data_IF_201779168649
#
_entry.id   IF_201779168649
#
_cell.length_a   1.000
_cell.length_b   1.000
_cell.length_c   1.000
_cell.angle_alpha   90.00
_cell.angle_beta   90.00
_cell.angle_gamma   90.00
#
_symmetry.space_group_name_H-M   'P 1'
#
loop_
_entity.id
_entity.type
_entity.pdbx_description
1 polymer ?
#
# COMPACT_ATOMS: atom_id res chain seq x y z
N UNK A 1 27.28 -7.29 -27.91
CA UNK A 1 26.19 -7.79 -26.57
C UNK A 1 25.71 -6.90 -26.11
N UNK A 2 24.05 -6.23 -26.23
CA UNK A 2 23.58 -5.09 -25.53
C UNK A 2 21.99 -5.58 -25.77
N UNK A 3 21.77 -6.60 -24.44
CA UNK A 3 20.79 -7.27 -23.90
C UNK A 3 20.28 -7.48 -22.76
N UNK A 4 20.19 -6.22 -21.98
CA UNK A 4 20.04 -6.55 -20.60
C UNK A 4 19.10 -5.82 -19.97
N UNK A 5 18.96 -4.73 -20.77
CA UNK A 5 18.25 -3.18 -20.14
C UNK A 5 16.51 -3.52 -20.31
N UNK A 6 16.00 -3.88 -21.59
CA UNK A 6 14.43 -4.02 -22.24
C UNK A 6 14.15 -4.96 -21.59
N UNK A 7 14.31 -5.32 -20.46
CA UNK A 7 13.56 -6.71 -19.47
C UNK A 7 12.98 -5.79 -18.19
N UNK A 8 13.62 -4.98 -17.84
CA UNK A 8 13.23 -4.03 -16.61
C UNK A 8 12.19 -3.20 -17.20
N UNK A 9 11.83 -2.64 -18.65
CA UNK A 9 11.00 -1.55 -18.79
C UNK A 9 9.64 -2.16 -18.97
N UNK A 10 9.59 -3.23 -18.89
CA UNK A 10 8.12 -4.07 -18.99
C UNK A 10 7.67 -4.14 -17.50
N UNK A 11 6.24 -3.58 -17.54
CA UNK A 11 5.82 -3.91 -15.88
C UNK A 11 5.43 -5.40 -16.14
N UNK A 12 6.57 -6.47 -15.18
CA UNK A 12 6.19 -7.38 -15.14
C UNK A 12 5.25 -7.83 -13.66
N UNK A 13 4.92 -8.94 -13.78
CA UNK A 13 3.97 -8.85 -12.56
C UNK A 13 5.16 -9.20 -11.50
N UNK A 14 4.81 -9.62 -10.02
CA UNK A 14 5.27 -9.19 -9.17
C UNK A 14 5.91 -11.20 -8.77
N UNK A 15 7.18 -11.67 -8.35
CA UNK A 15 7.13 -12.65 -7.99
C UNK A 15 6.07 -13.61 -7.39
N UNK A 16 5.03 -13.35 -6.42
CA UNK A 16 3.94 -13.76 -5.40
C UNK A 16 2.86 -13.74 -6.82
N UNK A 17 2.81 -12.53 -7.49
CA UNK A 17 1.73 -13.04 -8.81
C UNK A 17 1.80 -14.17 -9.70
N UNK A 18 3.31 -14.05 -10.20
CA UNK A 18 3.66 -15.55 -10.87
C UNK A 18 3.94 -16.67 -10.39
N UNK A 19 3.95 -17.03 -9.17
CA UNK A 19 3.62 -17.78 -7.87
C UNK A 19 1.90 -18.57 -7.60
N UNK A 20 1.33 -17.58 -7.66
CA UNK A 20 -0.44 -17.07 -7.32
C UNK A 20 -1.17 -17.88 -8.09
N UNK A 21 -0.23 -18.26 -9.16
CA UNK A 21 -1.29 -18.58 -10.92
C UNK A 21 -2.90 -18.41 -10.38
N UNK A 22 -3.48 -17.48 -10.34
CA UNK A 22 -5.32 -17.25 -10.49
C UNK A 22 -5.66 -17.87 -11.89
N UNK A 23 -4.81 -18.29 -12.58
CA UNK A 23 -5.74 -19.44 -13.81
C UNK A 23 -5.24 -20.28 -13.68
N UNK A 24 -5.01 -21.72 -12.65
CA UNK A 24 -4.20 -22.82 -12.77
C UNK A 24 -4.31 -24.01 -13.53
N UNK A 25 -5.38 -23.91 -14.35
CA UNK A 25 -6.19 -24.81 -15.01
C UNK A 25 -5.51 -24.18 -16.81
N UNK A 26 -4.53 -23.35 -16.84
CA UNK A 26 -3.90 -22.84 -18.05
C UNK A 26 -2.62 -23.35 -17.77
N UNK A 27 -2.12 -24.30 -18.51
CA UNK A 27 -0.65 -25.05 -18.82
C UNK A 27 -0.02 -24.12 -19.74
N UNK A 28 -0.52 -22.84 -20.52
CA UNK A 28 0.54 -22.43 -21.66
C UNK A 28 0.15 -20.72 -21.13
N UNK A 29 1.03 -20.31 -20.31
CA UNK A 29 0.99 -18.53 -20.29
C UNK A 29 1.45 -17.59 -21.53
N UNK A 30 0.52 -16.85 -22.31
CA UNK A 30 1.07 -16.12 -23.33
C UNK A 30 1.84 -15.02 -23.16
N UNK A 31 3.07 -14.44 -23.78
CA UNK A 31 3.76 -14.08 -24.13
C UNK A 31 3.26 -12.19 -23.76
N UNK A 32 2.14 -12.61 -23.68
CA UNK A 32 1.25 -10.93 -23.62
C UNK A 32 1.02 -11.48 -21.81
N UNK A 33 1.01 -12.38 -21.13
CA UNK A 33 0.60 -12.37 -19.79
C UNK A 33 2.03 -11.87 -18.94
N UNK A 34 3.05 -11.62 -19.96
CA UNK A 34 4.14 -10.88 -19.26
C UNK A 34 4.48 -9.43 -19.09
N UNK A 35 3.45 -8.84 -19.54
CA UNK A 35 2.97 -7.35 -19.09
C UNK A 35 1.49 -7.09 -18.75
N UNK A 36 1.82 -6.85 -17.37
CA UNK A 36 0.39 -6.47 -16.65
C UNK A 36 -0.32 -5.35 -17.36
N UNK A 37 -1.19 -5.35 -17.29
CA UNK A 37 -2.59 -4.16 -17.95
C UNK A 37 -2.48 -3.11 -16.63
N UNK A 38 -2.51 -1.97 -16.74
CA UNK A 38 -2.80 -0.84 -15.94
C UNK A 38 -3.58 -1.69 -14.39
N UNK A 39 -4.75 -2.31 -14.84
CA UNK A 39 -5.74 -2.33 -14.02
C UNK A 39 -5.86 -3.64 -12.92
N UNK A 40 -4.58 -4.30 -13.58
CA UNK A 40 -4.03 -5.44 -12.91
C UNK A 40 -2.95 -4.93 -12.09
N UNK A 41 -2.14 -4.35 -12.41
CA UNK A 41 -0.92 -3.07 -11.74
C UNK A 41 -1.55 -2.53 -9.93
N UNK A 42 -3.10 -1.79 -10.69
CA UNK A 42 -3.73 -0.95 -9.47
C UNK A 42 -3.94 -2.59 -8.61
N UNK A 43 -4.79 -3.23 -8.90
CA UNK A 43 -5.31 -4.45 -8.11
C UNK A 43 -4.06 -5.20 -7.34
N UNK A 44 -3.12 -5.24 -7.80
CA UNK A 44 -2.14 -6.06 -7.31
C UNK A 44 -0.94 -4.84 -6.16
N UNK A 45 -1.12 -3.66 -6.26
CA UNK A 45 -1.16 -2.75 -5.48
C UNK A 45 -1.99 -2.74 -4.34
N UNK A 46 -3.28 -2.39 -4.54
CA UNK A 46 -4.22 -2.33 -3.48
C UNK A 46 -4.49 -3.65 -2.68
N UNK A 47 -3.93 -5.20 -3.07
CA UNK A 47 -3.72 -6.19 -2.40
C UNK A 47 -2.90 -6.04 -1.42
N UNK A 48 -1.46 -5.40 -2.29
CA UNK A 48 -0.33 -5.55 -1.16
C UNK A 48 -0.48 -4.80 -0.03
N UNK A 49 -1.36 -3.46 -0.87
CA UNK A 49 -1.81 -2.37 0.40
C UNK A 49 -2.71 -3.04 1.87
N UNK A 50 -3.41 -3.56 1.10
CA UNK A 50 -3.85 -4.75 2.53
C UNK A 50 -3.50 -5.45 3.20
N UNK A 51 -2.59 -6.20 2.62
CA UNK A 51 -1.59 -6.75 3.68
C UNK A 51 -0.84 -5.96 4.42
N UNK A 52 -0.82 -5.12 3.71
CA UNK A 52 0.76 -3.97 4.68
C UNK A 52 -0.22 -3.73 5.58
N UNK A 53 -1.20 -3.30 5.60
CA UNK A 53 -1.59 -2.04 6.45
C UNK A 53 -2.59 -3.18 7.70
N UNK A 54 -2.89 -4.72 7.67
CA UNK A 54 -3.32 -5.50 8.26
C UNK A 54 -2.15 -6.50 8.71
N UNK A 55 -1.20 -6.38 8.53
CA UNK A 55 -0.08 -6.86 8.91
C UNK A 55 0.43 -5.91 10.15
N UNK A 56 0.90 -6.52 11.64
CA UNK A 56 1.21 -6.18 12.45
C UNK A 56 3.22 -6.37 12.75
N UNK A 57 3.82 -5.22 12.54
CA UNK A 57 4.90 -5.06 12.45
C UNK A 57 5.61 -5.43 14.05
N UNK A 58 6.35 -6.48 14.35
CA UNK A 58 7.57 -7.06 15.35
C UNK A 58 7.96 -6.33 15.83
N UNK A 59 9.03 -5.01 15.02
CA UNK A 59 9.92 -4.06 16.21
C UNK A 59 9.40 -3.00 16.46
N UNK A 60 9.50 -2.67 17.21
CA UNK A 60 9.37 -1.18 17.71
C UNK A 60 9.86 0.24 16.75
N UNK A 61 8.74 0.99 16.39
CA UNK A 61 9.48 2.21 15.68
C UNK A 61 10.83 2.32 15.59
N UNK A 62 11.08 3.06 16.90
CA UNK A 62 11.61 3.59 17.59
C UNK A 62 13.28 3.03 17.93
N UNK A 63 13.11 1.71 18.15
CA UNK A 63 14.13 0.67 18.21
C UNK A 63 15.08 0.61 16.61
N UNK A 64 14.30 1.03 15.73
CA UNK A 64 14.81 0.05 14.09
C UNK A 64 14.68 1.19 13.65
N UNK A 65 14.57 2.29 13.78
CA UNK A 65 14.88 3.79 13.08
C UNK A 65 16.21 3.93 11.97
N UNK A 66 17.52 3.16 12.86
CA UNK A 66 18.66 3.36 12.24
C UNK A 66 19.19 1.72 11.94
N UNK A 67 18.18 0.74 12.02
CA UNK A 67 19.17 -0.91 11.76
C UNK A 67 18.41 -1.00 10.22
N UNK A 68 19.35 -2.20 9.82
CA UNK A 68 18.68 -2.50 8.67
C UNK A 68 17.03 -3.73 8.84
N UNK A 69 17.28 -4.06 10.12
CA UNK A 69 15.88 -4.59 10.50
C UNK A 69 14.24 -3.85 10.50
N UNK A 70 14.87 -2.42 10.31
CA UNK A 70 13.30 -1.63 10.59
C UNK A 70 13.04 -1.43 8.96
N UNK A 71 13.65 -1.43 8.04
CA UNK A 71 13.20 -1.70 6.43
C UNK A 71 13.14 -2.98 6.41
N UNK A 72 13.56 -3.99 7.00
CA UNK A 72 13.63 -5.42 6.08
C UNK A 72 11.99 -6.33 5.88
N UNK A 73 11.63 -7.10 5.74
CA UNK A 73 10.99 -8.05 5.95
C UNK A 73 9.87 -8.34 6.89
N UNK A 74 11.27 -8.56 8.02
CA UNK A 74 10.60 -9.02 8.78
C UNK A 74 9.90 -7.56 10.26
N UNK A 75 10.11 -6.68 9.70
CA UNK A 75 9.29 -5.03 10.25
C UNK A 75 7.91 -5.11 9.13
N UNK A 76 7.81 -5.72 8.38
CA UNK A 76 6.60 -5.69 8.02
C UNK A 76 5.44 -5.34 8.29
N UNK A 77 4.44 -4.09 8.24
CA UNK A 77 3.91 -3.93 8.73
C UNK A 77 3.06 -2.91 8.99
N UNK A 78 2.45 -2.00 9.90
CA UNK A 78 2.01 -1.09 10.99
C UNK A 78 2.47 -1.94 12.25
N UNK A 79 2.84 -0.99 13.45
CA UNK A 79 2.82 -1.47 15.13
C UNK A 79 0.96 -1.62 15.20
N UNK A 80 0.75 -2.13 16.00
CA UNK A 80 -0.69 -2.77 16.64
C UNK A 80 -1.15 -1.27 17.28
N UNK A 81 -2.17 -0.93 15.82
CA UNK A 81 -3.13 -0.02 16.71
C UNK A 81 -4.35 -0.53 17.44
N UNK A 82 -4.51 -1.55 17.21
CA UNK A 82 -6.06 -2.42 18.20
C UNK A 82 -5.74 -1.87 20.13
N UNK A 83 -6.99 -1.75 20.08
CA UNK A 83 -6.88 -1.43 21.86
C UNK A 83 -6.04 0.42 21.86
N UNK A 84 -5.64 1.36 21.05
CA UNK A 84 -6.12 3.04 21.63
C UNK A 84 -7.59 3.52 21.02
N UNK A 85 -7.81 4.22 22.17
CA UNK A 85 -8.63 5.29 21.64
C UNK A 85 -8.57 6.06 20.38
N UNK A 86 -9.90 6.57 19.97
CA UNK A 86 -9.63 8.02 18.39
C UNK A 86 -9.24 8.87 18.63
N UNK A 87 -9.32 9.39 20.37
CA UNK A 87 -8.86 10.00 21.27
C UNK A 87 -7.87 10.40 21.52
N UNK A 88 -7.22 9.36 21.80
CA UNK A 88 -5.93 8.85 22.21
C UNK A 88 -4.65 9.22 20.89
N UNK A 89 -4.70 8.95 20.33
CA UNK A 89 -3.99 8.81 18.57
C UNK A 89 -3.87 10.13 18.44
N UNK A 90 -2.21 10.34 18.11
CA UNK A 90 -2.12 11.61 17.05
C UNK A 90 -1.76 10.94 15.82
N UNK A 91 -3.02 11.73 15.27
CA UNK A 91 -3.16 11.30 14.20
C UNK A 91 -2.26 12.25 12.83
N UNK A 92 -1.84 13.19 13.49
CA UNK A 92 0.02 13.24 12.16
C UNK A 92 0.75 12.52 12.40
N UNK A 93 0.75 11.69 13.31
CA UNK A 93 1.88 10.48 14.07
C UNK A 93 1.57 9.43 13.03
N UNK A 94 0.37 8.88 12.96
CA UNK A 94 -0.45 7.94 12.43
C UNK A 94 0.05 8.19 11.12
N UNK A 95 -0.41 9.01 9.96
CA UNK A 95 0.05 9.43 9.08
C UNK A 95 0.82 9.28 8.41
N UNK A 96 1.99 9.72 9.03
CA UNK A 96 3.43 10.17 9.30
C UNK A 96 3.69 8.39 8.59
N UNK A 97 3.44 7.40 9.86
CA UNK A 97 3.79 5.86 10.20
C UNK A 97 3.19 5.58 8.92
N UNK A 98 2.28 5.55 8.87
CA UNK A 98 1.62 4.80 7.28
C UNK A 98 2.17 5.41 5.99
N UNK A 99 2.71 6.47 5.64
CA UNK A 99 3.40 6.83 4.78
C UNK A 99 4.57 6.44 4.71
N UNK A 100 5.30 5.85 6.02
CA UNK A 100 6.57 5.35 5.51
C UNK A 100 6.85 3.99 5.69
N UNK A 101 5.46 3.31 5.95
CA UNK A 101 5.55 2.29 5.76
C UNK A 101 5.54 1.65 4.51
N UNK A 102 4.50 2.49 3.86
CA UNK A 102 4.13 2.33 2.16
C UNK A 102 5.35 2.64 1.51
N UNK A 103 6.00 4.00 1.77
CA UNK A 103 7.05 4.27 1.14
C UNK A 103 8.57 3.27 1.29
N UNK A 104 8.08 2.69 2.49
CA UNK A 104 9.36 1.71 2.50
C UNK A 104 8.76 0.00 2.17
N UNK A 105 7.65 -0.53 2.03
CA UNK A 105 7.24 -1.82 1.57
C UNK A 105 6.60 -1.68 -0.01
N UNK A 106 6.26 -0.56 -0.74
CA UNK A 106 5.28 -0.47 -1.86
C UNK A 106 6.44 0.41 -2.56
N UNK A 107 7.76 -0.24 -2.93
CA UNK A 107 7.77 0.79 -4.13
C UNK A 107 7.54 0.83 -5.45
N UNK A 108 6.62 0.46 -5.89
CA UNK A 108 5.74 0.73 -7.27
C UNK A 108 5.15 2.20 -7.12
N UNK A 109 4.98 2.65 -5.90
CA UNK A 109 4.34 4.14 -5.73
C UNK A 109 5.59 4.96 -5.90
N UNK A 110 5.64 5.77 -6.42
CA UNK A 110 6.56 6.90 -6.48
C UNK A 110 6.50 7.78 -4.78
N UNK A 111 7.64 7.56 -4.10
CA UNK A 111 7.62 8.44 -3.01
C UNK A 111 7.60 9.98 -2.85
N UNK A 112 7.76 10.52 -3.57
CA UNK A 112 7.66 11.67 -3.91
C UNK A 112 6.28 12.35 -3.64
N UNK A 113 5.61 11.63 -4.54
CA UNK A 113 4.01 11.73 -5.01
C UNK A 113 3.15 11.33 -3.90
N UNK A 114 3.45 10.36 -2.86
CA UNK A 114 2.86 9.89 -2.16
C UNK A 114 2.75 10.88 -1.02
N UNK A 115 0.71 10.67 -0.16
CA UNK A 115 0.55 11.68 0.57
C UNK A 115 -0.60 11.18 1.46
N UNK A 116 -0.41 10.71 2.91
CA UNK A 116 -1.19 10.36 3.58
C UNK A 116 -1.67 11.42 3.95
N UNK A 117 -3.44 11.19 4.03
CA UNK A 117 -3.93 12.15 5.01
C UNK A 117 -5.31 11.64 5.98
N UNK A 118 -5.55 12.04 7.19
CA UNK A 118 -6.83 11.39 7.58
C UNK A 118 -8.41 12.32 7.23
N UNK A 119 -9.31 11.45 7.08
CA UNK A 119 -10.69 12.47 7.08
C UNK A 119 -11.24 12.98 8.07
N UNK A 120 -11.26 13.63 8.63
CA UNK A 120 -11.64 14.38 9.92
C UNK A 120 -12.89 14.79 9.25
N UNK A 121 -14.10 14.14 9.70
CA UNK A 121 -15.29 14.49 9.37
C UNK A 121 -15.58 15.63 11.04
N UNK A 122 -16.16 16.50 10.89
CA UNK A 122 -16.41 17.08 12.31
C UNK A 122 -17.47 16.84 12.59
N UNK A 123 -17.84 16.06 14.02
CA UNK A 123 -18.78 15.42 14.26
C UNK A 123 -19.04 13.70 14.06
N UNK A 124 -17.90 13.09 12.88
CA UNK A 124 -18.55 11.91 12.87
C UNK A 124 -17.43 11.01 12.95
N UNK A 125 -16.33 10.95 13.98
CA UNK A 125 -15.69 10.02 14.44
C UNK A 125 -16.13 9.30 15.42
N UNK A 126 -16.27 7.77 14.94
CA UNK A 126 -16.61 6.92 15.66
C UNK A 126 -15.51 6.64 16.83
N UNK A 127 -15.90 6.40 17.81
CA UNK A 127 -14.50 6.40 18.75
C UNK A 127 -13.81 5.48 18.36
N UNK A 128 -13.98 4.29 17.39
CA UNK A 128 -12.83 3.26 17.38
C UNK A 128 -12.86 3.09 15.71
N UNK A 129 -13.40 4.43 15.05
CA UNK A 129 -12.80 3.78 13.67
C UNK A 129 -12.09 5.20 13.34
N UNK A 130 -10.88 5.17 12.40
CA UNK A 130 -10.30 6.48 11.67
C UNK A 130 -10.74 6.23 10.10
N UNK A 131 -10.05 7.03 9.17
CA UNK A 131 -10.61 7.09 7.68
C UNK A 131 -9.02 7.63 7.72
N UNK A 132 -8.69 7.01 6.16
CA UNK A 132 -7.51 8.10 5.95
C UNK A 132 -7.36 7.99 4.32
N UNK A 133 -6.83 9.00 3.42
CA UNK A 133 -6.95 9.28 2.52
C UNK A 133 -5.77 8.85 1.88
N UNK A 134 -5.14 7.86 0.74
CA UNK A 134 -3.85 7.95 0.42
C UNK A 134 -3.80 8.26 -1.27
N UNK A 135 -3.07 9.42 -1.42
CA UNK A 135 -2.80 9.29 -3.15
C UNK A 135 -0.92 9.02 -3.33
N UNK A 136 -1.30 8.60 -4.39
CA UNK A 136 0.45 8.65 -5.09
C UNK A 136 0.09 8.44 -6.94
N UNK A 137 1.32 8.22 -6.95
CA UNK A 137 1.40 7.86 -8.30
C UNK A 137 2.31 6.72 -8.70
N UNK A 138 1.51 5.35 -9.48
CA UNK A 138 2.35 4.07 -9.85
C UNK A 138 3.27 4.68 -10.83
N UNK A 139 4.46 3.98 -10.57
CA UNK A 139 5.26 3.92 -11.60
C UNK A 139 4.66 2.80 -12.90
N UNK A 140 5.03 3.69 -13.90
CA UNK A 140 3.75 3.14 -15.39
C UNK A 140 4.52 3.51 -16.34
N UNK A 141 4.53 2.81 -17.73
CA UNK A 141 4.57 3.18 -18.74
C UNK A 141 3.48 3.34 -20.04
N UNK A 142 3.74 4.25 -20.47
CA UNK A 142 4.14 5.17 -21.00
C UNK A 142 4.43 6.33 -20.17
N UNK A 143 3.04 6.53 -18.60
CA UNK A 143 2.96 7.50 -18.26
C UNK A 143 3.19 7.32 -16.52
N UNK A 144 3.26 7.36 -15.62
CA UNK A 144 2.76 7.59 -14.30
C UNK A 144 1.49 7.78 -14.48
N UNK A 145 0.54 6.63 -13.25
CA UNK A 145 -0.73 6.70 -13.17
C UNK A 145 -1.34 6.82 -11.45
N UNK A 146 -1.94 7.96 -11.76
CA UNK A 146 -2.79 8.41 -10.53
C UNK A 146 -3.13 7.00 -9.26
N UNK A 147 -2.84 6.99 -8.32
CA UNK A 147 -3.52 6.11 -7.64
C UNK A 147 -4.36 7.37 -6.32
N UNK A 148 -5.58 6.83 -6.10
CA UNK A 148 -6.40 7.66 -4.69
C UNK A 148 -7.09 6.27 -3.93
N UNK A 149 -6.65 6.31 -2.84
CA UNK A 149 -7.15 5.26 -1.72
C UNK A 149 -8.11 5.90 -0.87
N UNK A 150 -9.19 5.06 -0.04
CA UNK A 150 -10.09 5.00 1.18
C UNK A 150 -9.21 4.36 1.96
N UNK A 151 -8.78 4.42 3.01
CA UNK A 151 -8.68 3.39 4.27
C UNK A 151 -9.77 3.49 5.33
N UNK A 152 -10.57 2.59 5.68
CA UNK A 152 -10.95 2.78 7.15
C UNK A 152 -10.42 1.44 7.96
N UNK A 153 -9.90 1.87 9.11
CA UNK A 153 -9.50 1.13 10.66
C UNK A 153 -10.32 1.32 11.54
N UNK A 154 -10.52 -0.42 11.45
CA UNK A 154 -11.60 -0.22 13.21
C UNK A 154 -10.03 -0.58 14.11
N UNK A 155 -9.97 0.41 15.18
CA UNK A 155 -9.32 0.69 16.60
C UNK A 155 -9.49 -0.75 17.38
N UNK A 156 -10.48 -1.41 17.60
CA UNK A 156 -11.02 -2.95 18.01
C UNK A 156 -10.43 -3.73 17.54
N UNK A 157 -10.44 -4.03 16.94
CA UNK A 157 -10.49 -5.13 15.73
C UNK A 157 -8.50 -5.14 15.18
N UNK A 158 -8.66 -3.78 15.15
CA UNK A 158 -7.14 -3.21 14.14
C UNK A 158 -7.13 -3.52 12.80
N UNK A 159 -8.26 -4.16 12.29
CA UNK A 159 -8.82 -4.26 10.78
C UNK A 159 -8.69 -3.33 9.66
N UNK A 160 -8.03 -3.17 8.84
CA UNK A 160 -8.14 -2.11 8.13
C UNK A 160 -8.68 -2.15 6.75
N UNK A 161 -9.73 -1.91 6.00
CA UNK A 161 -10.30 -1.73 5.01
C UNK A 161 -9.51 -0.68 4.13
N UNK A 162 -9.41 -1.44 2.90
CA UNK A 162 -8.85 -0.69 1.92
C UNK A 162 -9.31 -0.99 0.41
N UNK A 163 -10.05 0.51 0.17
CA UNK A 163 -11.15 0.30 -1.14
C UNK A 163 -10.31 1.60 -1.71
N UNK A 164 -10.36 1.63 -2.90
CA UNK A 164 -10.43 2.21 -4.37
C UNK A 164 -11.35 3.42 -3.95
N UNK A 165 -10.45 5.27 -3.99
CA UNK A 165 -10.69 6.26 -4.04
C UNK A 165 -11.40 6.21 -5.32
N UNK A 166 -11.98 6.95 -5.50
CA UNK A 166 -13.14 7.73 -6.23
C UNK A 166 -12.63 9.04 -6.83
N UNK A 167 -12.06 9.74 -8.09
CA UNK A 167 -11.68 11.10 -8.21
C UNK A 167 -12.70 11.92 -8.33
N UNK A 168 -13.80 11.48 -8.07
CA UNK A 168 -14.77 12.46 -8.68
C UNK A 168 -15.66 13.36 -6.81
N UNK A 169 -14.82 14.05 -7.03
CA UNK A 169 -15.22 14.93 -5.74
C UNK A 169 -14.32 15.81 -5.05
N UNK A 170 -14.06 17.19 -6.62
CA UNK A 170 -14.20 18.30 -5.93
C UNK A 170 -14.32 19.39 -6.99
N UNK A 171 -15.98 19.60 -6.36
CA UNK A 171 -16.83 20.62 -7.42
C UNK A 171 -16.51 21.99 -6.08
#
# INVERSE_FOLDING_TARGET
MVTDIAARDRLQPSLLDRLTDDEPGNLKESPDKRVLSLSQLKASVLRDLAWLLNTTSLLEADATLHTPAGTSVVNYGLPALAGYSASSIDIPALENLIHQAIATFEPRILRNTLRVRARTAPGEMNHNALSFEIEGDLWAQPMPLRLLLQTDMDLESGHVRVVQGDSRRRS
#
